data_IF_457534480878
#
_entry.id   IF_457534480878
#
_cell.length_a   1.000
_cell.length_b   1.000
_cell.length_c   1.000
_cell.angle_alpha   90.00
_cell.angle_beta   90.00
_cell.angle_gamma   90.00
#
_symmetry.space_group_name_H-M   'P 1'
#
loop_
_entity.id
_entity.type
_entity.pdbx_description
1 polymer ?
#
# COMPACT_ATOMS: atom_id res chain seq x y z
N UNK A 1 10.97 -2.89 -3.28
CA UNK A 1 10.19 -1.73 -2.71
C UNK A 1 8.94 -2.33 -2.14
N UNK A 2 7.67 -3.16 -2.72
CA UNK A 2 6.17 -3.04 -2.54
C UNK A 2 6.43 -3.58 -1.27
N UNK A 3 7.47 -4.01 -0.41
CA UNK A 3 6.92 -4.90 0.54
C UNK A 3 7.44 -3.97 2.39
N UNK A 4 7.98 -2.81 2.02
CA UNK A 4 8.33 -2.01 2.95
C UNK A 4 7.53 -0.34 2.92
N UNK A 5 6.65 0.05 1.62
CA UNK A 5 6.19 0.94 1.78
C UNK A 5 5.41 1.32 2.02
N UNK A 6 5.15 2.76 2.67
CA UNK A 6 3.92 3.14 3.75
C UNK A 6 2.19 2.48 3.06
N UNK A 7 1.70 2.66 4.35
CA UNK A 7 0.12 2.32 3.90
C UNK A 7 -0.70 2.98 5.08
N UNK A 8 -1.72 4.10 4.36
CA UNK A 8 -2.61 4.70 4.70
C UNK A 8 -4.35 3.96 5.00
N UNK A 9 -4.70 4.21 5.32
CA UNK A 9 -6.22 4.41 5.74
C UNK A 9 -7.51 3.56 4.67
N UNK A 10 -6.69 4.58 3.47
CA UNK A 10 -7.20 4.23 2.31
C UNK A 10 -6.50 3.13 1.44
N UNK A 11 -5.11 2.47 1.85
CA UNK A 11 -4.63 1.30 1.22
C UNK A 11 -2.87 1.87 1.02
N UNK A 12 -2.61 1.49 0.03
CA UNK A 12 -1.15 1.80 -0.10
C UNK A 12 -0.66 3.15 -0.76
N UNK A 13 0.48 3.58 -0.06
CA UNK A 13 0.76 5.02 -1.02
C UNK A 13 1.44 4.27 -2.13
N UNK A 14 1.66 5.55 -3.03
CA UNK A 14 2.68 5.22 -4.27
C UNK A 14 4.00 5.67 -3.93
N UNK A 15 5.11 4.88 -4.60
CA UNK A 15 6.40 4.87 -5.03
C UNK A 15 6.66 5.89 -5.05
N UNK A 16 7.38 7.25 -4.08
CA UNK A 16 8.32 7.71 -4.19
C UNK A 16 9.54 8.34 -5.00
N UNK A 17 9.66 9.40 -5.48
CA UNK A 17 11.21 9.74 -6.04
C UNK A 17 12.20 10.18 -4.49
N UNK A 18 11.73 10.25 -4.17
CA UNK A 18 12.86 9.88 -2.49
C UNK A 18 12.80 8.47 -1.91
N UNK A 19 12.10 7.80 -2.33
CA UNK A 19 12.05 6.07 -1.78
C UNK A 19 12.92 5.41 -2.85
N UNK A 20 13.17 6.31 -4.30
CA UNK A 20 13.94 5.43 -5.36
C UNK A 20 15.20 6.17 -5.30
N UNK A 21 15.53 7.35 -4.89
CA UNK A 21 16.85 7.72 -4.43
C UNK A 21 17.41 7.13 -3.51
N UNK A 22 16.42 7.17 -2.36
CA UNK A 22 17.46 6.52 -1.07
C UNK A 22 17.75 5.09 -0.95
N UNK A 23 16.78 4.13 -2.06
CA UNK A 23 17.22 2.97 -2.15
C UNK A 23 18.56 2.48 -2.98
N UNK A 24 18.47 3.27 -4.15
CA UNK A 24 19.83 3.81 -5.00
C UNK A 24 20.99 4.03 -4.29
N UNK A 25 21.13 5.14 -4.07
CA UNK A 25 22.00 4.96 -2.62
C UNK A 25 22.32 4.49 -1.60
N UNK A 26 21.12 3.58 -1.10
CA UNK A 26 21.62 3.10 -0.18
C UNK A 26 22.35 1.41 -0.56
N UNK A 27 21.77 1.12 -1.80
CA UNK A 27 22.73 -0.23 -2.84
C UNK A 27 23.83 0.37 -3.49
N UNK A 28 23.99 1.61 -3.34
CA UNK A 28 25.12 1.67 -4.92
C UNK A 28 25.01 1.71 -6.08
N UNK A 29 23.32 1.70 -6.14
CA UNK A 29 23.16 1.21 -7.81
C UNK A 29 22.99 2.32 -8.46
N UNK A 30 23.64 3.01 -9.75
CA UNK A 30 23.34 3.97 -10.18
C UNK A 30 22.06 4.14 -10.74
N UNK A 31 21.13 4.77 -10.79
CA UNK A 31 19.48 4.79 -11.94
C UNK A 31 19.98 5.96 -12.97
N UNK A 32 19.44 5.65 -13.92
CA UNK A 32 19.47 6.26 -15.26
C UNK A 32 17.86 7.03 -15.13
N UNK A 33 17.29 7.97 -15.68
CA UNK A 33 15.96 8.61 -15.95
C UNK A 33 14.96 7.75 -16.39
N UNK A 34 15.56 7.06 -16.97
CA UNK A 34 14.62 5.94 -17.92
C UNK A 34 14.36 4.79 -16.95
N UNK A 35 15.38 4.47 -16.32
CA UNK A 35 14.96 3.50 -14.90
C UNK A 35 14.00 3.89 -13.70
N UNK A 36 13.86 5.02 -13.73
CA UNK A 36 13.06 5.59 -12.82
C UNK A 36 11.59 5.85 -13.26
N UNK A 37 11.27 6.08 -14.77
CA UNK A 37 9.98 6.42 -15.68
C UNK A 37 9.74 4.84 -15.25
N UNK A 38 10.38 4.16 -15.72
CA UNK A 38 9.44 2.41 -16.06
C UNK A 38 9.57 2.18 -14.51
N UNK A 39 10.08 2.59 -13.02
CA UNK A 39 9.88 2.14 -11.99
C UNK A 39 8.36 2.74 -11.60
N UNK A 40 8.26 4.13 -11.79
CA UNK A 40 6.97 5.09 -12.15
C UNK A 40 6.34 4.42 -12.78
N UNK A 41 6.19 3.74 -13.83
CA UNK A 41 4.72 3.64 -14.63
C UNK A 41 4.46 2.29 -14.35
N UNK A 42 5.45 1.62 -13.69
CA UNK A 42 5.27 0.18 -13.02
C UNK A 42 4.14 0.01 -12.05
N UNK A 43 4.26 1.54 -10.99
CA UNK A 43 3.61 1.27 -9.77
C UNK A 43 2.58 2.34 -10.20
N UNK A 44 2.10 2.92 -11.37
CA UNK A 44 1.01 3.37 -11.91
C UNK A 44 -0.17 2.66 -11.80
N UNK A 45 0.04 1.32 -12.79
CA UNK A 45 -0.77 0.33 -13.22
C UNK A 45 -1.08 -0.67 -12.07
N UNK A 46 -0.12 -0.71 -11.39
CA UNK A 46 -0.20 -1.56 -9.89
C UNK A 46 -1.65 -0.92 -9.13
N UNK A 47 -0.93 1.09 -8.76
CA UNK A 47 -1.74 1.93 -8.17
C UNK A 47 -3.07 1.59 -8.21
N UNK A 48 -3.58 1.85 -9.88
CA UNK A 48 -4.49 1.46 -10.72
C UNK A 48 -5.13 0.77 -10.42
N UNK A 49 -5.02 -0.75 -10.52
CA UNK A 49 -5.66 -1.72 -10.13
C UNK A 49 -6.20 -1.84 -8.04
N UNK A 50 -5.43 -1.47 -7.90
CA UNK A 50 -5.40 -1.48 -6.14
C UNK A 50 -7.02 -0.90 -6.22
N UNK A 51 -6.34 0.70 -6.25
CA UNK A 51 -7.52 1.20 -6.04
C UNK A 51 -9.00 0.96 -6.80
N UNK A 52 -8.81 0.39 -8.41
CA UNK A 52 -10.31 -0.17 -8.51
C UNK A 52 -10.76 -1.20 -8.12
N UNK A 53 -9.62 -1.93 -7.36
CA UNK A 53 -10.27 -2.89 -6.35
C UNK A 53 -11.24 -2.79 -4.95
N UNK A 54 -10.85 -1.11 -4.93
CA UNK A 54 -11.35 -0.79 -3.40
C UNK A 54 -13.23 0.12 -4.16
N UNK A 55 -13.07 0.87 -5.50
CA UNK A 55 -14.03 1.43 -5.91
C UNK A 55 -15.16 0.26 -6.66
N UNK A 56 -15.87 -0.35 -5.65
CA UNK A 56 -17.28 -1.03 -6.07
C UNK A 56 -17.78 -0.20 -5.97
N UNK A 57 -18.87 -1.02 -7.24
CA UNK A 57 -20.20 0.18 -7.64
C UNK A 57 -21.05 0.56 -6.82
N UNK A 58 -21.05 2.38 -7.14
CA UNK A 58 -22.09 3.24 -6.58
C UNK A 58 -23.23 2.55 -5.70
N UNK A 59 -23.61 2.30 -5.32
CA UNK A 59 -24.63 1.89 -4.14
C UNK A 59 -24.74 0.83 -3.48
N UNK A 60 -23.72 0.41 -3.24
CA UNK A 60 -23.60 -0.80 -2.10
C UNK A 60 -22.65 -0.36 -1.46
N UNK A 61 -22.66 0.09 -0.33
CA UNK A 61 -22.15 0.79 0.93
C UNK A 61 -21.04 -0.77 1.26
N UNK A 62 -19.63 -0.38 0.84
CA UNK A 62 -18.61 -1.27 0.87
C UNK A 62 -18.92 -1.64 2.21
N UNK A 63 -19.14 -2.62 2.56
CA UNK A 63 -18.90 -2.88 4.33
C UNK A 63 -17.32 -2.90 4.65
N UNK A 64 -17.05 -2.12 5.75
CA UNK A 64 -15.63 -1.78 6.63
C UNK A 64 -15.54 -3.77 6.72
N UNK A 65 -13.93 -3.92 6.04
CA UNK A 65 -13.11 -5.41 6.34
C UNK A 65 -13.68 -5.41 7.80
N UNK A 66 -14.67 -6.57 7.88
CA UNK A 66 -14.77 -6.90 9.22
C UNK A 66 -13.93 -8.28 9.39
N UNK A 67 -13.80 -7.83 10.27
CA UNK A 67 -12.81 -9.03 11.39
C UNK A 67 -13.61 -10.59 11.23
N UNK A 68 -12.98 -11.69 11.01
CA UNK A 68 -13.49 -13.00 10.85
C UNK A 68 -13.33 -13.67 12.05
N UNK A 69 -12.43 -12.86 12.97
CA UNK A 69 -12.48 -13.12 14.36
C UNK A 69 -13.65 -12.94 14.97
N UNK A 70 -14.48 -13.91 15.61
CA UNK A 70 -15.28 -13.07 16.69
C UNK A 70 -14.55 -12.36 18.29
N UNK A 71 -15.23 -11.66 18.43
CA UNK A 71 -14.67 -10.76 20.09
C UNK A 71 -15.24 -11.59 21.13
N UNK A 72 -13.69 -12.48 21.54
CA UNK A 72 -13.85 -13.08 22.38
C UNK A 72 -13.61 -12.75 23.35
N UNK A 73 -14.09 -12.81 24.80
CA UNK A 73 -13.68 -12.04 26.34
C UNK A 73 -11.95 -11.80 26.29
N UNK A 74 -11.00 -13.44 26.15
CA UNK A 74 -10.03 -13.08 25.96
C UNK A 74 -9.06 -11.57 25.05
N UNK A 75 -10.22 -11.65 24.34
CA UNK A 75 -9.54 -10.79 22.96
C UNK A 75 -9.92 -8.98 23.37
N UNK A 76 -10.49 -9.33 24.22
CA UNK A 76 -11.39 -7.47 25.33
C UNK A 76 -10.14 -7.32 26.16
N UNK A 77 -10.05 -8.54 26.82
CA UNK A 77 -8.75 -8.16 27.97
C UNK A 77 -7.42 -8.27 27.96
N UNK A 78 -7.35 -8.39 26.73
CA UNK A 78 -5.95 -8.27 25.83
C UNK A 78 -5.87 -6.59 25.73
N UNK A 79 -6.90 -6.35 25.13
CA UNK A 79 -6.78 -4.48 24.49
C UNK A 79 -7.26 -3.46 25.78
N UNK A 80 -7.17 -4.05 26.92
CA UNK A 80 -7.35 -3.01 28.00
C UNK A 80 -6.06 -3.01 28.92
N UNK A 81 -4.98 -3.65 28.56
CA UNK A 81 -3.79 -3.39 29.22
C UNK A 81 -2.85 -2.36 28.38
#
# INVERSE_FOLDING_TARGET
>A
MSRTRSTGANGPNAITFTEIEAWSRLTRTPLEPHHVETITAMDEVWMAKVYARQNLPEGTKALPQRSKEAMTPTLFDLALR
#
